data_IF_246680924567
#
_entry.id   IF_246680924567
#
_cell.length_a   1.000
_cell.length_b   1.000
_cell.length_c   1.000
_cell.angle_alpha   90.00
_cell.angle_beta   90.00
_cell.angle_gamma   90.00
#
_symmetry.space_group_name_H-M   'P 1'
#
loop_
_entity.id
_entity.type
_entity.pdbx_description
1 polymer ?
#
# COMPACT_ATOMS: atom_id res chain seq x y z
N UNK A 1 2.32 9.37 14.82
CA UNK A 1 1.56 7.52 14.75
C UNK A 1 0.15 7.66 14.84
N UNK A 2 -0.18 9.36 16.18
CA UNK A 2 -1.43 9.39 16.50
C UNK A 2 -2.47 9.83 15.28
N UNK A 3 -2.26 10.60 14.26
CA UNK A 3 -3.43 10.40 13.27
C UNK A 3 -3.61 9.48 12.43
N UNK A 4 -2.68 8.57 11.93
CA UNK A 4 -3.28 7.58 11.45
C UNK A 4 -3.75 6.39 12.50
N UNK A 5 -3.79 6.08 13.25
CA UNK A 5 -4.08 5.34 14.27
C UNK A 5 -5.88 6.11 14.62
N UNK A 6 -6.07 7.19 14.60
CA UNK A 6 -7.37 7.75 14.68
C UNK A 6 -8.03 7.59 13.54
N UNK A 7 -7.39 7.73 12.62
CA UNK A 7 -8.15 7.18 10.79
C UNK A 7 -8.24 5.36 10.85
N UNK A 8 -7.81 4.65 11.30
CA UNK A 8 -8.03 3.42 11.48
C UNK A 8 -8.86 3.18 12.10
N UNK A 9 -8.73 3.58 13.56
CA UNK A 9 -9.56 3.78 14.52
C UNK A 9 -11.28 3.89 14.31
N UNK A 10 -11.64 4.66 13.44
CA UNK A 10 -12.60 5.31 12.73
C UNK A 10 -13.32 4.13 11.44
N UNK A 11 -12.57 3.73 11.10
CA UNK A 11 -12.28 2.91 9.80
C UNK A 11 -13.01 1.26 10.20
N UNK A 12 -12.27 1.08 11.61
CA UNK A 12 -12.59 -0.52 11.99
C UNK A 12 -13.64 -0.42 13.44
N UNK A 13 -13.94 0.47 13.54
CA UNK A 13 -15.28 0.84 14.02
C UNK A 13 -16.30 0.34 13.13
N UNK A 14 -16.80 0.80 11.49
CA UNK A 14 -17.66 0.63 11.00
C UNK A 14 -16.93 -0.70 10.28
N UNK A 15 -16.33 -1.33 10.20
CA UNK A 15 -15.87 -2.31 9.16
C UNK A 15 -15.46 -3.75 10.19
N UNK A 16 -15.95 -4.14 10.14
CA UNK A 16 -15.08 -5.54 10.72
C UNK A 16 -13.95 -6.01 10.04
N UNK A 17 -12.51 -6.11 10.47
CA UNK A 17 -11.06 -5.80 9.83
C UNK A 17 -10.59 -7.22 9.17
N UNK A 18 -11.68 -7.98 9.19
CA UNK A 18 -11.31 -8.97 8.25
C UNK A 18 -11.98 -9.07 6.57
N UNK A 19 -13.13 -8.15 6.78
CA UNK A 19 -13.51 -8.41 5.39
C UNK A 19 -12.82 -7.59 4.11
N UNK A 20 -11.81 -6.69 4.66
CA UNK A 20 -10.95 -6.00 3.80
C UNK A 20 -9.57 -5.72 4.42
N UNK A 21 -8.73 -5.30 3.05
CA UNK A 21 -7.19 -5.09 3.61
C UNK A 21 -6.87 -3.47 3.19
N UNK A 22 -6.16 -3.14 4.63
CA UNK A 22 -5.44 -1.39 4.34
C UNK A 22 -4.51 -1.67 3.16
N UNK A 23 -4.39 -0.67 2.35
CA UNK A 23 -3.37 -0.46 0.97
C UNK A 23 -3.38 1.14 1.08
N UNK A 24 -2.67 2.06 0.25
CA UNK A 24 -2.86 3.10 0.50
C UNK A 24 -1.66 3.85 0.85
N UNK A 25 -1.69 5.41 1.42
CA UNK A 25 -0.80 5.52 2.59
C UNK A 25 -0.79 5.37 3.84
N UNK A 26 -2.08 5.02 4.29
CA UNK A 26 -1.91 4.63 6.03
C UNK A 26 -1.44 3.40 6.35
N UNK A 27 -1.79 2.12 4.81
CA UNK A 27 -0.58 1.02 5.15
C UNK A 27 0.68 1.03 5.08
N UNK A 28 1.59 2.48 4.29
CA UNK A 28 2.20 2.58 4.35
C UNK A 28 3.03 2.95 5.92
N UNK A 29 2.21 4.04 6.49
CA UNK A 29 2.85 4.48 7.46
C UNK A 29 2.63 3.24 9.00
N UNK A 30 1.90 2.52 8.98
CA UNK A 30 1.33 1.31 9.70
C UNK A 30 2.69 0.67 9.64
N UNK A 31 3.33 0.33 8.10
CA UNK A 31 4.85 -0.32 8.05
C UNK A 31 5.33 0.25 8.92
N UNK A 32 5.64 1.74 8.80
CA UNK A 32 6.90 2.43 9.50
C UNK A 32 6.87 2.55 10.70
N UNK A 33 5.74 2.73 11.46
CA UNK A 33 5.41 2.37 12.76
C UNK A 33 6.04 1.38 13.54
N UNK A 34 5.24 0.06 12.52
CA UNK A 34 5.75 -1.66 13.07
C UNK A 34 7.47 -1.51 13.12
N UNK A 35 8.00 -0.90 12.11
CA UNK A 35 9.44 -0.95 12.18
C UNK A 35 10.52 0.12 12.44
N UNK A 36 9.30 1.20 13.60
CA UNK A 36 10.19 2.32 13.88
C UNK A 36 11.38 3.11 12.40
N UNK A 37 10.44 3.12 11.81
CA UNK A 37 10.83 4.12 10.28
C UNK A 37 10.21 4.70 10.50
N UNK A 38 11.01 6.74 10.38
CA UNK A 38 10.53 7.94 10.32
C UNK A 38 10.17 8.28 8.83
N UNK A 39 9.00 8.57 8.81
CA UNK A 39 8.38 8.64 7.60
C UNK A 39 7.38 9.89 7.93
N UNK A 40 7.46 10.94 7.39
CA UNK A 40 7.18 12.15 6.94
C UNK A 40 5.63 12.62 5.87
N UNK A 41 5.48 11.59 5.15
CA UNK A 41 4.83 11.82 3.98
C UNK A 41 3.02 11.98 4.54
N UNK A 42 2.36 13.42 4.39
CA UNK A 42 1.10 13.12 5.12
C UNK A 42 0.26 12.10 4.22
N UNK A 43 -1.10 11.46 4.95
CA UNK A 43 -2.11 10.60 4.62
C UNK A 43 -3.15 11.32 5.31
N UNK A 44 -4.43 11.38 4.54
CA UNK A 44 -5.44 11.69 4.96
C UNK A 44 -7.27 11.31 5.17
N UNK A 45 -6.78 10.26 4.28
CA UNK A 45 -7.91 9.00 3.62
C UNK A 45 -7.52 7.35 4.09
N UNK A 46 -8.19 6.91 4.30
CA UNK A 46 -8.00 5.25 4.19
C UNK A 46 -7.63 5.10 2.85
N UNK A 47 -7.42 4.03 2.36
CA UNK A 47 -7.53 3.23 1.36
C UNK A 47 -7.85 1.38 1.48
N UNK A 48 -9.22 1.07 1.21
CA UNK A 48 -9.24 -0.54 1.64
C UNK A 48 -9.41 -1.05 0.03
N UNK A 49 -9.03 -2.78 0.10
CA UNK A 49 -9.68 -3.40 -0.68
C UNK A 49 -10.08 -4.50 -0.46
N UNK A 50 -11.70 -4.53 -0.88
CA UNK A 50 -12.34 -5.56 -0.43
C UNK A 50 -11.77 -7.12 -0.64
N UNK A 51 -11.45 -7.83 0.57
CA UNK A 51 -11.04 -9.35 0.01
C UNK A 51 -12.15 -9.87 0.29
N UNK A 52 -12.19 -10.92 -1.12
CA UNK A 52 -13.40 -12.09 -0.91
C UNK A 52 -12.99 -13.53 -0.62
N UNK A 53 -11.85 -13.39 0.75
CA UNK A 53 -11.30 -14.61 0.87
C UNK A 53 -12.71 -14.93 2.11
N UNK A 54 -12.72 -14.04 2.66
CA UNK A 54 -14.37 -14.25 3.96
C UNK A 54 -15.60 -14.01 3.41
N UNK A 55 -15.60 -14.36 1.87
CA UNK A 55 -17.08 -14.05 1.10
C UNK A 55 -17.77 -12.31 0.92
N UNK A 56 -16.79 -11.45 1.38
CA UNK A 56 -17.11 -9.82 1.56
C UNK A 56 -17.12 -9.76 0.21
N UNK A 57 -18.32 -8.49 -0.04
CA UNK A 57 -18.44 -8.21 -1.58
C UNK A 57 -18.34 -6.46 -1.46
N UNK A 58 -18.03 -5.84 -2.28
CA UNK A 58 -17.93 -4.98 -2.60
C UNK A 58 -19.09 -4.01 -1.85
N UNK A 59 -20.82 -4.33 -2.13
CA UNK A 59 -21.85 -4.21 -1.84
C UNK A 59 -22.32 -4.30 -0.25
N UNK A 60 -21.73 -5.44 0.30
CA UNK A 60 -21.85 -5.74 2.11
C UNK A 60 -20.87 -4.95 2.80
N UNK A 61 -19.66 -4.91 1.94
CA UNK A 61 -18.42 -3.40 3.12
C UNK A 61 -19.54 -1.85 2.99
N UNK A 62 -19.81 -1.68 1.58
CA UNK A 62 -20.27 -0.19 1.38
C UNK A 62 -21.89 -0.31 2.46
N UNK A 63 -22.81 -1.38 2.51
CA UNK A 63 -23.18 -1.58 3.08
C UNK A 63 -23.54 -1.09 5.01
N UNK A 64 -22.24 -1.75 5.32
CA UNK A 64 -21.56 -1.77 6.40
C UNK A 64 -21.29 -0.07 6.57
N UNK A 65 -20.57 0.57 5.47
CA UNK A 65 -20.22 1.62 6.22
C UNK A 65 -21.57 2.65 5.94
N UNK A 66 -22.09 2.67 5.29
CA UNK A 66 -23.61 3.25 4.37
C UNK A 66 -24.14 3.54 6.34
N UNK A 67 -24.39 2.09 7.01
CA UNK A 67 -24.82 1.79 8.41
C UNK A 67 -24.48 2.47 9.13
N UNK A 68 -22.77 2.79 9.52
CA UNK A 68 -22.26 3.16 10.16
C UNK A 68 -22.16 5.06 9.69
N UNK A 69 -22.99 5.24 9.11
CA UNK A 69 -23.38 7.27 8.73
C UNK A 69 -22.47 7.53 7.99
N UNK A 70 -21.38 6.74 6.98
CA UNK A 70 -20.46 7.03 5.81
C UNK A 70 -21.57 7.74 4.48
N UNK A 71 -21.23 8.38 3.92
CA UNK A 71 -22.60 8.59 2.71
C UNK A 71 -21.24 8.47 0.95
N UNK A 72 -21.93 7.12 0.14
CA UNK A 72 -21.43 7.12 -0.78
C UNK A 72 -21.10 8.52 -1.65
N UNK A 73 -20.04 8.87 -2.53
CA UNK A 73 -19.70 10.12 -3.28
C UNK A 73 -20.17 9.60 -4.84
N UNK A 74 -20.94 9.96 -5.17
CA UNK A 74 -22.14 9.72 -6.52
C UNK A 74 -21.17 10.02 -7.54
N UNK A 75 -20.09 9.54 -8.38
CA UNK A 75 -19.75 10.32 -9.75
C UNK A 75 -21.01 11.34 -10.54
N UNK A 76 -20.41 12.05 -11.45
CA UNK A 76 -21.76 12.87 -12.12
C UNK A 76 -21.99 12.14 -13.11
N UNK A 77 -21.65 10.93 -14.04
CA UNK A 77 -21.89 9.94 -14.88
C UNK A 77 -21.60 8.72 -14.81
N UNK A 78 -22.76 7.67 -15.24
CA UNK A 78 -22.47 6.47 -15.22
C UNK A 78 -21.36 5.98 -15.15
N UNK A 79 -20.27 6.19 -16.14
CA UNK A 79 -19.14 6.18 -16.74
C UNK A 79 -17.90 6.71 -15.78
N UNK A 80 -18.13 7.41 -14.32
CA UNK A 80 -17.35 7.85 -13.34
C UNK A 80 -17.10 6.48 -12.25
N UNK A 81 -16.41 6.52 -11.44
CA UNK A 81 -15.79 5.69 -10.70
C UNK A 81 -16.26 5.61 -9.27
N UNK A 82 -17.30 4.84 -8.83
CA UNK A 82 -17.84 4.94 -7.26
C UNK A 82 -16.82 3.61 -6.74
N UNK A 83 -16.27 4.58 -5.78
CA UNK A 83 -15.39 4.28 -4.60
C UNK A 83 -15.32 4.81 -3.39
N UNK A 84 -15.42 6.36 -3.30
CA UNK A 84 -15.32 6.97 -2.16
C UNK A 84 -16.37 7.05 -1.53
N UNK A 85 -16.09 6.98 0.16
CA UNK A 85 -17.23 7.14 1.10
C UNK A 85 -17.02 7.99 2.28
N UNK A 86 -17.44 9.26 2.22
CA UNK A 86 -17.36 10.23 3.16
C UNK A 86 -17.71 9.78 4.79
N UNK A 87 -17.26 9.95 5.54
CA UNK A 87 -17.68 9.93 7.15
C UNK A 87 -17.56 11.51 7.60
N UNK A 88 -18.26 11.75 8.82
CA UNK A 88 -18.30 13.08 9.63
C UNK A 88 -16.57 13.53 10.12
N UNK A 89 -16.97 14.94 9.97
CA UNK A 89 -15.80 15.66 9.34
C UNK A 89 -15.15 15.53 8.08
N UNK A 90 -15.51 15.32 7.33
CA UNK A 90 -14.59 14.84 5.64
C UNK A 90 -13.77 14.03 5.93
N UNK A 91 -13.93 12.81 6.83
CA UNK A 91 -13.13 11.22 6.51
C UNK A 91 -13.32 10.95 5.46
N UNK A 92 -12.58 10.73 5.15
CA UNK A 92 -12.53 9.67 3.55
C UNK A 92 -12.24 8.11 4.01
N UNK A 93 -13.14 7.34 3.43
CA UNK A 93 -12.53 6.22 3.00
C UNK A 93 -12.78 5.78 1.24
N UNK A 94 -11.52 5.26 0.86
CA UNK A 94 -11.19 4.59 -0.92
C UNK A 94 -12.01 3.44 -0.80
N UNK A 95 -12.68 2.80 -1.18
CA UNK A 95 -12.90 1.17 -0.91
C UNK A 95 -13.06 0.96 -2.91
N UNK A 96 -12.18 0.07 -2.57
CA UNK A 96 -11.60 -0.64 -3.79
C UNK A 96 -11.72 -2.02 -4.27
N UNK A 97 -12.68 -2.95 -5.30
CA UNK A 97 -12.25 -4.20 -5.44
C UNK A 97 -10.38 -4.94 -6.10
N UNK A 98 -10.72 -6.07 -5.65
CA UNK A 98 -9.26 -6.78 -6.01
C UNK A 98 -9.31 -6.57 -7.40
N UNK A 99 -7.92 -7.04 -7.99
CA UNK A 99 -7.72 -6.91 -9.24
C UNK A 99 -7.89 -8.34 -9.70
N UNK A 100 -9.04 -8.94 -10.22
CA UNK A 100 -9.35 -10.15 -10.12
C UNK A 100 -10.51 -10.19 -11.31
N UNK A 101 -10.73 -11.12 -12.04
CA UNK A 101 -11.77 -11.53 -12.85
C UNK A 101 -13.16 -11.39 -12.13
N UNK A 102 -13.07 -12.21 -10.94
CA UNK A 102 -14.25 -12.26 -10.11
C UNK A 102 -14.68 -10.75 -9.34
N UNK A 103 -13.59 -9.70 -9.67
CA UNK A 103 -14.09 -8.29 -9.08
C UNK A 103 -14.94 -7.26 -10.30
N UNK A 104 -16.32 -7.49 -10.04
CA UNK A 104 -17.15 -7.19 -11.18
C UNK A 104 -16.55 -5.85 -11.70
N UNK A 105 -16.87 -5.20 -12.66
CA UNK A 105 -16.42 -4.31 -13.12
C UNK A 105 -17.22 -2.84 -13.07
N UNK A 106 -18.69 -3.16 -12.61
CA UNK A 106 -19.65 -2.33 -12.32
C UNK A 106 -20.54 -2.43 -11.09
N UNK A 107 -20.48 -1.76 -10.10
CA UNK A 107 -21.49 -1.40 -9.04
C UNK A 107 -22.04 -0.45 -9.20
N UNK A 108 -23.51 -0.81 -8.27
CA UNK A 108 -24.84 0.21 -8.40
C UNK A 108 -24.50 1.07 -9.92
N UNK A 109 -24.59 0.58 -11.09
CA UNK A 109 -24.65 0.95 -12.51
C UNK A 109 -23.20 1.95 -12.97
N UNK A 110 -22.14 2.09 -11.92
CA UNK A 110 -21.06 2.69 -11.77
C UNK A 110 -19.70 1.83 -12.00
N UNK A 111 -18.44 2.57 -12.52
CA UNK A 111 -17.52 1.69 -12.46
C UNK A 111 -16.81 1.61 -11.31
N UNK A 112 -15.94 0.16 -10.97
CA UNK A 112 -15.53 0.08 -9.71
C UNK A 112 -13.90 0.38 -10.03
N UNK A 113 -13.46 1.01 -9.01
CA UNK A 113 -11.68 0.79 -8.80
C UNK A 113 -11.13 -0.29 -8.78
N UNK A 114 -10.81 -1.14 -9.37
CA UNK A 114 -9.59 -2.24 -8.73
C UNK A 114 -7.96 -1.95 -8.46
N UNK A 115 -7.96 -2.32 -7.27
CA UNK A 115 -7.01 -1.54 -7.01
C UNK A 115 -5.83 -2.97 -7.71
N UNK A 116 -4.48 -2.30 -8.02
CA UNK A 116 -3.23 -2.99 -9.44
C UNK A 116 -2.81 -3.91 -8.18
N UNK A 117 -2.34 -4.91 -8.68
CA UNK A 117 -1.64 -6.25 -8.29
C UNK A 117 -2.16 -6.26 -7.26
N UNK A 118 -2.83 -6.13 -6.30
CA UNK A 118 -3.72 -6.87 -5.08
C UNK A 118 -4.04 -8.03 -5.45
N UNK A 119 -4.46 -9.12 -6.38
CA UNK A 119 -4.36 -10.29 -7.07
C UNK A 119 -3.08 -10.93 -6.53
N UNK A 120 -2.16 -10.37 -7.10
CA UNK A 120 -0.87 -11.27 -6.64
C UNK A 120 -0.24 -10.44 -5.36
N UNK A 121 -1.04 -9.49 -4.57
CA UNK A 121 -0.22 -9.17 -2.98
C UNK A 121 -1.39 -10.16 -2.22
N UNK A 122 -2.18 -10.59 -2.36
CA UNK A 122 -3.20 -11.31 -1.92
C UNK A 122 -3.23 -12.89 -2.34
N UNK A 123 -2.17 -13.57 -3.02
CA UNK A 123 -2.32 -14.61 -3.48
C UNK A 123 -1.46 -15.93 -3.12
N UNK A 124 -1.40 -16.53 -3.84
CA UNK A 124 -1.05 -17.55 -3.13
C UNK A 124 0.98 -17.87 -3.94
N UNK A 125 1.89 -18.44 -3.09
CA UNK A 125 3.24 -18.33 -3.24
C UNK A 125 3.72 -19.80 -4.44
N UNK A 126 4.27 -19.72 -4.66
CA UNK A 126 4.85 -21.01 -6.10
C UNK A 126 5.11 -22.41 -5.80
N UNK A 127 5.23 -22.25 -4.19
CA UNK A 127 5.22 -23.07 -3.19
C UNK A 127 3.55 -23.80 -2.30
N UNK A 128 3.03 -22.70 -2.88
CA UNK A 128 1.11 -23.15 -1.94
C UNK A 128 1.23 -22.89 -1.22
N UNK A 129 2.03 -21.94 -0.54
CA UNK A 129 1.95 -21.21 0.73
C UNK A 129 1.21 -20.24 0.37
N UNK A 130 0.17 -19.49 1.23
CA UNK A 130 -0.98 -18.51 0.93
C UNK A 130 0.25 -17.00 1.52
N UNK A 131 0.07 -15.46 1.20
CA UNK A 131 0.99 -14.98 1.32
C UNK A 131 0.68 -14.28 2.61
N UNK A 132 1.60 -14.00 3.78
CA UNK A 132 1.05 -13.58 4.88
C UNK A 132 0.40 -11.93 4.67
N UNK A 133 -0.90 -12.47 5.90
CA UNK A 133 -1.33 -10.61 6.29
C UNK A 133 -0.81 -10.65 7.52
N UNK A 134 -0.52 -9.17 7.69
CA UNK A 134 -0.51 -8.90 9.16
C UNK A 134 -1.84 -8.19 9.88
N UNK A 135 -2.05 -8.66 10.64
CA UNK A 135 -2.87 -7.96 11.66
C UNK A 135 -2.54 -7.12 12.97
N UNK A 136 -3.20 -6.28 12.76
CA UNK A 136 -2.78 -4.86 13.59
C UNK A 136 -3.25 -4.58 14.29
N UNK A 137 -3.38 -4.64 15.94
CA UNK A 137 -4.09 -4.05 16.73
C UNK A 137 -4.06 -2.32 16.47
N UNK A 138 -5.41 -1.60 16.29
CA UNK A 138 -5.40 -0.44 16.57
C UNK A 138 -6.20 -0.03 17.67
N UNK A 139 -7.03 -0.56 18.46
CA UNK A 139 -7.46 -0.75 19.68
C UNK A 139 -7.43 -1.93 20.31
N UNK A 140 -7.62 -2.18 21.75
CA UNK A 140 -8.05 -3.41 22.53
C UNK A 140 -8.85 -4.73 21.96
N UNK A 141 -10.13 -3.97 21.31
CA UNK A 141 -10.90 -4.68 20.65
C UNK A 141 -10.75 -4.54 19.42
N UNK A 142 -10.09 -4.15 18.70
CA UNK A 142 -10.05 -3.85 17.08
C UNK A 142 -8.93 -4.09 16.57
N UNK A 143 -8.70 -4.63 15.20
CA UNK A 143 -7.61 -4.58 14.47
C UNK A 143 -7.98 -4.31 13.06
N UNK A 144 -6.61 -4.03 12.17
CA UNK A 144 -6.36 -3.49 10.92
C UNK A 144 -5.74 -5.09 10.49
N UNK A 145 -6.44 -5.79 8.90
CA UNK A 145 -5.11 -6.33 8.13
C UNK A 145 -5.04 -5.26 7.22
N UNK A 146 -3.67 -5.52 6.95
CA UNK A 146 -2.49 -5.24 5.77
C UNK A 146 -1.76 -6.16 4.95
N UNK A 147 -1.39 -5.75 3.79
CA UNK A 147 -0.22 -7.13 3.26
C UNK A 147 1.23 -6.95 4.09
N UNK A 148 1.46 -8.20 3.85
CA UNK A 148 3.12 -8.39 4.60
C UNK A 148 3.71 -7.26 3.19
N UNK A 149 5.13 -6.53 3.79
CA UNK A 149 6.46 -5.36 3.32
C UNK A 149 6.32 -6.18 2.09
N UNK A 150 6.63 -7.13 1.39
CA UNK A 150 6.75 -6.96 0.03
C UNK A 150 5.59 -6.89 -1.19
N UNK A 151 4.13 -7.45 -0.55
CA UNK A 151 2.96 -7.37 -0.95
C UNK A 151 2.07 -5.79 -0.75
N UNK A 152 3.06 -5.01 -0.16
CA UNK A 152 2.97 -3.63 -0.03
C UNK A 152 3.91 -3.24 -0.98
N UNK A 153 4.81 -2.91 -1.06
CA UNK A 153 5.83 -2.36 -2.17
C UNK A 153 5.16 -3.32 -3.50
N UNK A 154 4.79 -4.27 -3.61
CA UNK A 154 4.35 -4.73 -4.71
C UNK A 154 3.23 -3.47 -5.01
N UNK A 155 2.27 -3.61 -4.33
CA UNK A 155 1.39 -2.74 -4.80
C UNK A 155 1.58 -1.37 -5.32
N UNK A 156 2.40 -0.53 -4.31
CA UNK A 156 2.84 0.57 -4.86
C UNK A 156 3.24 1.02 -6.26
N UNK A 157 4.21 -0.44 -6.66
CA UNK A 157 4.77 -0.61 -7.76
C UNK A 157 4.43 -1.13 -9.12
N UNK A 158 3.00 -1.53 -8.71
CA UNK A 158 1.80 -1.56 -9.75
C UNK A 158 0.95 -0.75 -9.66
N UNK A 159 0.61 0.19 -8.99
CA UNK A 159 -0.02 1.31 -9.04
C UNK A 159 0.91 2.66 -9.68
N UNK A 160 2.17 2.56 -9.84
CA UNK A 160 2.98 3.51 -10.60
C UNK A 160 2.34 3.13 -12.25
N UNK A 161 2.15 2.17 -12.61
CA UNK A 161 1.80 1.84 -13.84
C UNK A 161 0.51 2.52 -14.28
N UNK A 162 -0.11 3.25 -13.70
CA UNK A 162 -1.49 4.08 -13.66
C UNK A 162 -0.90 5.34 -14.37
N UNK A 163 -1.88 6.04 -15.31
CA UNK A 163 -1.72 6.91 -15.97
C UNK A 163 -2.25 8.48 -14.90
N UNK A 164 -1.64 8.42 -13.83
CA UNK A 164 -2.42 9.12 -12.75
C UNK A 164 -0.96 10.33 -12.00
N UNK A 165 -1.39 11.42 -11.60
CA UNK A 165 -0.27 12.39 -11.21
C UNK A 165 -0.34 12.31 -9.86
N UNK A 166 -0.20 10.94 -9.18
CA UNK A 166 0.62 10.47 -8.02
C UNK A 166 1.29 9.69 -8.14
N UNK A 167 1.65 9.61 -8.60
CA UNK A 167 3.84 8.52 -9.16
C UNK A 167 4.65 8.69 -7.87
N UNK A 168 4.51 9.73 -7.58
CA UNK A 168 5.94 10.45 -7.08
C UNK A 168 5.51 9.86 -5.08
N UNK A 169 4.32 9.79 -5.00
CA UNK A 169 3.74 9.56 -3.68
C UNK A 169 4.07 8.19 -3.69
N UNK A 170 3.42 7.00 -4.75
CA UNK A 170 3.69 5.56 -4.86
C UNK A 170 5.43 5.47 -4.76
N UNK A 171 6.09 6.24 -4.99
CA UNK A 171 7.72 5.95 -5.07
C UNK A 171 8.61 6.34 -3.73
N UNK A 172 7.66 7.13 -3.10
CA UNK A 172 8.03 7.29 -1.69
C UNK A 172 7.74 6.86 -0.48
N UNK A 173 6.26 6.29 -0.41
CA UNK A 173 6.18 5.09 -0.08
C UNK A 173 6.99 3.82 -0.40
N UNK A 174 6.95 4.03 -1.32
CA UNK A 174 7.89 2.52 -1.64
C UNK A 174 9.41 2.62 -1.16
N UNK A 175 10.10 3.57 -1.32
CA UNK A 175 10.98 4.05 -0.42
C UNK A 175 11.06 3.69 1.05
N UNK A 176 9.92 4.01 1.51
CA UNK A 176 10.16 3.69 3.44
C UNK A 176 9.82 2.34 3.32
N UNK A 177 8.84 1.52 2.52
CA UNK A 177 8.72 0.31 2.80
C UNK A 177 9.83 -0.62 2.03
N UNK A 178 10.79 0.05 1.65
CA UNK A 178 12.15 -0.61 1.55
C UNK A 178 13.32 -0.62 2.52
N UNK A 179 12.71 0.48 3.83
CA UNK A 179 13.89 0.89 4.63
C UNK A 179 12.97 -0.13 5.47
N UNK A 180 11.56 -0.51 6.07
CA UNK A 180 10.81 -1.10 6.77
C UNK A 180 11.47 -2.82 6.71
N UNK A 181 11.11 -2.99 4.93
CA UNK A 181 11.55 -4.65 4.96
C UNK A 181 13.23 -5.08 5.27
N UNK A 182 13.92 -3.49 5.34
CA UNK A 182 15.32 -4.09 5.60
C UNK A 182 15.72 -4.50 6.93
N UNK A 183 14.67 -4.06 7.65
CA UNK A 183 14.26 -4.41 9.13
C UNK A 183 13.67 -5.71 9.55
N UNK A 184 12.82 -5.98 9.13
CA UNK A 184 12.19 -7.34 9.17
C UNK A 184 13.05 -8.55 8.82
N UNK A 185 13.41 -9.43 9.26
CA UNK A 185 13.82 -10.82 9.56
C UNK A 185 13.65 -11.94 8.40
N UNK A 186 12.39 -12.01 8.01
CA UNK A 186 11.87 -12.90 6.83
C UNK A 186 12.54 -12.35 5.81
N UNK A 187 13.57 -12.56 5.16
CA UNK A 187 14.20 -11.95 3.50
C UNK A 187 13.57 -13.15 2.92
N UNK A 188 12.98 -12.91 1.79
CA UNK A 188 12.31 -14.30 0.86
C UNK A 188 12.91 -13.64 -0.74
N UNK A 189 12.61 -14.47 -1.73
CA UNK A 189 12.57 -14.56 -2.97
C UNK A 189 11.54 -13.62 -3.76
N UNK A 190 11.35 -12.88 -4.37
CA UNK A 190 10.28 -11.55 -5.02
C UNK A 190 9.74 -12.98 -6.14
N UNK A 191 8.53 -12.99 -6.14
CA UNK A 191 8.03 -13.36 -7.26
C UNK A 191 8.04 -12.59 -8.47
N UNK A 192 7.98 -12.72 -9.56
CA UNK A 192 8.05 -12.30 -11.10
C UNK A 192 7.40 -11.06 -10.90
N UNK A 193 5.97 -11.32 -10.49
CA UNK A 193 5.25 -9.85 -10.13
C UNK A 193 5.75 -9.10 -8.84
N UNK A 194 5.96 -9.15 -8.36
CA UNK A 194 6.83 -8.07 -6.94
C UNK A 194 8.32 -7.80 -7.78
N UNK A 195 9.22 -8.73 -8.86
CA UNK A 195 10.08 -8.26 -8.75
C UNK A 195 10.16 -7.22 -10.22
N UNK A 196 8.86 -7.27 -11.30
CA UNK A 196 8.32 -6.53 -12.15
C UNK A 196 7.63 -5.05 -11.08
N UNK A 197 6.85 -5.14 -10.30
CA UNK A 197 6.76 -4.00 -9.33
C UNK A 197 7.82 -3.32 -8.85
N UNK A 198 8.85 -3.42 -7.94
CA UNK A 198 10.06 -3.53 -7.61
C UNK A 198 10.38 -2.29 -8.47
N UNK A 199 11.28 -3.62 -9.77
CA UNK A 199 11.84 -2.46 -10.79
C UNK A 199 11.23 -1.58 -11.20
N UNK A 200 9.97 -1.41 -11.18
CA UNK A 200 9.49 0.17 -11.63
C UNK A 200 9.80 0.95 -10.72
N UNK A 201 9.62 0.80 -9.74
CA UNK A 201 9.60 1.58 -8.27
C UNK A 201 11.40 2.12 -8.31
N UNK A 202 12.42 1.37 -8.78
CA UNK A 202 13.54 1.95 -8.68
C UNK A 202 14.21 1.83 -9.95
N UNK A 203 13.58 2.79 -11.18
CA UNK A 203 14.04 3.36 -12.18
C UNK A 203 14.99 4.67 -11.92
N UNK A 204 15.77 4.51 -12.92
CA UNK A 204 17.00 5.56 -12.74
C UNK A 204 16.10 7.12 -12.11
N UNK A 205 15.02 7.55 -13.21
CA UNK A 205 14.14 8.27 -13.32
C UNK A 205 13.51 9.06 -11.92
N UNK A 206 13.54 8.00 -11.25
CA UNK A 206 12.66 8.16 -9.68
C UNK A 206 13.92 8.04 -8.46
N UNK A 207 14.52 7.39 -8.75
CA UNK A 207 15.71 6.80 -7.69
C UNK A 207 16.88 8.02 -7.75
N UNK A 208 16.40 9.17 -9.06
CA UNK A 208 17.65 10.45 -8.97
C UNK A 208 16.96 11.47 -8.18
N UNK A 209 15.75 11.16 -8.29
CA UNK A 209 14.93 12.45 -7.88
C UNK A 209 15.27 12.54 -6.60
N UNK A 210 15.79 13.58 -5.80
CA UNK A 210 15.75 13.58 -4.26
C UNK A 210 14.30 13.76 -3.53
N UNK A 211 13.41 14.70 -4.42
CA UNK A 211 12.38 14.62 -3.53
C UNK A 211 11.36 13.20 -3.81
N UNK A 212 11.94 12.05 -3.69
CA UNK A 212 11.36 10.83 -3.42
C UNK A 212 11.79 10.73 -2.40
N UNK A 213 12.82 10.51 -1.58
CA UNK A 213 13.51 10.75 -0.69
C UNK A 213 13.41 11.26 0.44
N UNK A 214 13.17 12.42 0.46
CA UNK A 214 12.88 13.39 1.60
C UNK A 214 11.74 13.37 2.70
N UNK A 215 10.32 12.37 2.07
CA UNK A 215 9.38 11.90 3.50
C UNK A 215 10.24 10.73 4.23
N UNK A 216 11.27 10.16 3.66
CA UNK A 216 12.18 8.95 4.75
C UNK A 216 12.77 9.82 5.25
N UNK A 217 12.66 9.66 6.78
CA UNK A 217 14.03 10.34 7.51
C UNK A 217 15.48 10.04 7.29
N UNK A 218 16.40 10.63 7.26
CA UNK A 218 17.54 10.19 6.78
C UNK A 218 18.12 9.71 7.31
N UNK A 219 17.99 8.86 8.25
CA UNK A 219 18.77 7.70 9.46
C UNK A 219 18.67 6.66 8.37
N UNK A 220 17.20 6.24 8.31
CA UNK A 220 16.69 5.10 7.19
C UNK A 220 17.10 5.23 5.89
N UNK A 221 17.86 6.26 5.12
CA UNK A 221 17.79 5.91 3.97
C UNK A 221 18.82 4.93 3.10
N UNK A 222 20.27 4.48 4.28
CA UNK A 222 21.10 3.57 4.39
C UNK A 222 20.03 2.24 4.20
N UNK A 223 19.17 2.02 4.71
CA UNK A 223 18.11 1.00 5.13
C UNK A 223 17.64 0.45 3.81
N UNK A 224 16.90 1.59 3.36
CA UNK A 224 15.86 1.56 1.97
C UNK A 224 17.08 0.81 0.86
N UNK A 225 18.49 1.65 0.89
CA UNK A 225 19.64 1.00 -0.35
C UNK A 225 20.24 0.19 0.34
N UNK A 226 20.38 -0.56 1.13
CA UNK A 226 20.95 -2.02 1.92
C UNK A 226 19.63 -3.00 1.03
N UNK A 227 18.47 -2.89 1.03
CA UNK A 227 17.95 -3.26 0.77
C UNK A 227 17.55 -3.25 -0.70
N UNK A 228 17.34 -2.62 -1.22
CA UNK A 228 17.91 -2.21 -3.00
C UNK A 228 18.92 -2.90 -3.55
N UNK A 229 20.38 -2.85 -2.75
CA UNK A 229 20.72 -3.27 -2.64
C UNK A 229 21.23 -4.97 -2.70
N UNK A 230 20.46 -5.44 -1.86
CA UNK A 230 20.54 -7.25 -2.07
C UNK A 230 19.05 -7.66 -3.14
N UNK A 231 18.44 -6.65 -3.83
CA UNK A 231 17.46 -6.43 -4.19
C UNK A 231 18.14 -6.64 -5.80
N UNK A 232 19.01 -5.81 -5.85
CA UNK A 232 19.80 -5.36 -7.31
C UNK A 232 21.73 -5.67 -6.91
N UNK A 233 21.95 -7.02 -6.77
CA UNK A 233 23.42 -7.17 -6.28
C UNK A 233 24.62 -6.36 -7.06
N UNK A 234 24.25 -6.57 -8.10
CA UNK A 234 25.23 -6.28 -9.20
C UNK A 234 24.77 -5.31 -10.73
N UNK A 235 23.80 -4.27 -10.02
CA UNK A 235 23.14 -3.01 -10.79
C UNK A 235 23.79 -1.53 -10.70
N UNK A 236 23.89 -0.83 -10.83
CA UNK A 236 23.68 0.64 -10.80
C UNK A 236 22.79 0.74 -10.04
N UNK A 237 22.74 1.81 -8.90
CA UNK A 237 21.69 2.26 -8.05
C UNK A 237 21.83 3.54 -8.12
N UNK A 238 21.37 4.28 -9.31
CA UNK A 238 21.27 6.04 -9.75
C UNK A 238 20.80 6.67 -8.51
N UNK A 239 21.73 7.66 -7.55
CA UNK A 239 20.72 7.96 -6.72
C UNK A 239 21.43 9.51 -6.47
N UNK A 240 21.23 10.82 -5.95
CA UNK A 240 20.97 12.26 -5.78
C UNK A 240 22.78 11.95 -5.50
N UNK A 241 23.49 12.83 -5.70
CA UNK A 241 24.54 13.02 -4.92
C UNK A 241 24.34 13.25 -3.80
N UNK A 242 23.52 14.29 -2.58
CA UNK A 242 23.19 14.12 -1.36
C UNK A 242 23.19 12.71 -0.61
N UNK A 243 23.14 11.48 -1.25
CA UNK A 243 22.54 10.77 -0.79
C UNK A 243 23.72 9.35 -1.45
N UNK A 244 24.57 9.20 -2.05
CA UNK A 244 26.05 8.50 -2.38
C UNK A 244 26.74 7.79 -1.87
N UNK A 245 26.89 8.50 -0.54
CA UNK A 245 27.93 9.04 0.33
C UNK A 245 27.42 7.16 0.83
N UNK A 246 26.33 7.23 1.09
CA UNK A 246 25.72 6.00 1.88
C UNK A 246 25.17 4.58 0.91
N UNK A 247 25.56 4.72 -0.35
CA UNK A 247 25.14 3.43 -0.88
C UNK A 247 25.96 2.40 -0.31
N UNK A 248 25.77 1.00 -0.43
CA UNK A 248 26.39 -0.19 0.01
C UNK A 248 26.87 -0.56 -0.99
N UNK A 249 28.11 -1.29 -0.59
CA UNK A 249 28.73 -1.35 -1.71
C UNK A 249 28.54 -2.54 -2.29
N UNK A 250 29.05 -3.07 -3.68
CA UNK A 250 28.59 -3.98 -4.80
C UNK A 250 29.01 -5.26 -4.03
N UNK A 251 28.00 -5.97 -3.84
CA UNK A 251 27.99 -7.43 -3.88
C UNK A 251 29.33 -8.24 -5.38
N UNK A 252 30.38 -8.69 -4.95
CA UNK A 252 31.64 -9.44 -5.89
C UNK A 252 30.30 -10.84 -6.47
#
# INVERSE_FOLDING_TARGET
>A
MDHVRLLLLKVASALDGEDWLLVGGAMTHLHCALNEVGYARPTADVDIVVDPVNHSTLGSVAQKLEESGYEPVLPLTREGFLHQFLGGQGFRVDVMGKDSENTPDRWRGYNVVKCPGSKSALGILSDGTLKDVLEVPVSDERAVRLPNVWSAISIKGHALRLADGNRERHVQDALALLACANRTEVKRELTKSERLAVNNILSSSYMSNVENWLPLDQEHWSEALQEIRRLRPRGPISVPELIQPRLPPEKR
#
